data_IF_313692496995
#
_entry.id   IF_313692496995
#
_cell.length_a   1.000
_cell.length_b   1.000
_cell.length_c   1.000
_cell.angle_alpha   90.00
_cell.angle_beta   90.00
_cell.angle_gamma   90.00
#
_symmetry.space_group_name_H-M   'P 1'
#
loop_
_entity.id
_entity.type
_entity.pdbx_description
1 polymer ?
#
# COMPACT_ATOMS: atom_id res chain seq x y z
N UNK A 1 12.34 20.52 -1.79
CA UNK A 1 12.95 19.05 -2.08
C UNK A 1 12.03 19.54 -3.57
N UNK A 2 12.49 20.59 -4.17
CA UNK A 2 12.46 21.26 -5.62
C UNK A 2 12.37 19.47 -6.85
N UNK A 3 13.26 18.84 -6.91
CA UNK A 3 13.08 18.14 -7.89
C UNK A 3 12.23 16.30 -7.41
N UNK A 4 11.39 16.49 -6.21
CA UNK A 4 10.79 15.59 -6.19
C UNK A 4 9.08 15.90 -6.39
N UNK A 5 8.84 17.50 -6.25
CA UNK A 5 7.82 18.24 -6.29
C UNK A 5 7.53 17.88 -8.16
N UNK A 6 8.73 18.27 -9.28
CA UNK A 6 9.06 18.41 -10.54
C UNK A 6 8.59 16.99 -11.07
N UNK A 7 9.12 15.16 -10.34
CA UNK A 7 8.35 13.88 -10.40
C UNK A 7 6.87 14.12 -10.61
N UNK A 8 6.65 14.75 -9.54
CA UNK A 8 5.09 14.42 -9.24
C UNK A 8 4.23 15.02 -10.68
N UNK A 9 4.76 16.37 -11.11
CA UNK A 9 3.84 17.28 -11.87
C UNK A 9 4.20 16.53 -13.66
N UNK A 10 5.35 15.96 -13.58
CA UNK A 10 5.91 15.17 -14.63
C UNK A 10 4.83 13.37 -15.00
N UNK A 11 4.91 12.51 -13.93
CA UNK A 11 3.95 11.64 -13.55
C UNK A 11 2.52 12.25 -13.51
N UNK A 12 2.15 13.13 -13.29
CA UNK A 12 0.78 13.48 -13.36
C UNK A 12 0.09 13.76 -14.49
N UNK A 13 1.30 14.74 -15.27
CA UNK A 13 1.10 14.97 -16.53
C UNK A 13 0.98 14.13 -17.82
N UNK A 14 1.57 12.59 -17.77
CA UNK A 14 0.96 11.66 -18.51
C UNK A 14 -0.24 11.24 -18.10
N UNK A 15 -1.54 11.68 -17.05
CA UNK A 15 -2.38 11.25 -17.08
C UNK A 15 -2.89 9.51 -16.03
N UNK A 16 -1.75 9.80 -15.14
CA UNK A 16 -1.45 8.65 -13.80
C UNK A 16 -1.71 9.07 -12.86
N UNK A 17 -2.20 8.14 -11.48
CA UNK A 17 -2.13 8.07 -10.43
C UNK A 17 -0.92 8.26 -9.78
N UNK A 18 -0.66 9.32 -9.34
CA UNK A 18 0.59 9.41 -8.67
C UNK A 18 1.19 9.44 -6.97
N UNK A 19 1.94 8.36 -6.90
CA UNK A 19 2.04 7.95 -5.44
C UNK A 19 3.41 7.85 -4.88
N UNK A 20 3.79 8.43 -3.80
CA UNK A 20 5.07 8.43 -3.47
C UNK A 20 5.33 8.05 -1.60
N UNK A 21 6.72 7.12 -1.24
CA UNK A 21 6.95 7.21 -0.03
C UNK A 21 7.99 7.69 0.41
N UNK A 22 8.10 9.01 1.14
CA UNK A 22 9.65 9.68 1.40
C UNK A 22 9.84 9.56 2.80
N UNK A 23 9.14 9.20 3.70
CA UNK A 23 8.84 9.01 4.87
C UNK A 23 8.15 9.86 5.78
N UNK A 24 8.91 10.50 7.24
CA UNK A 24 8.08 11.19 7.65
C UNK A 24 7.62 12.92 7.07
N UNK A 25 6.67 12.96 7.08
CA UNK A 25 5.95 14.71 6.42
C UNK A 25 5.68 15.54 7.12
N UNK A 26 6.28 16.81 7.53
CA UNK A 26 5.54 17.91 7.87
C UNK A 26 4.41 18.54 7.24
N UNK A 27 3.63 19.22 7.92
CA UNK A 27 2.28 20.12 6.79
C UNK A 27 3.03 20.92 6.10
N UNK A 28 3.94 21.44 6.22
CA UNK A 28 4.28 22.38 4.83
C UNK A 28 4.59 21.44 3.49
N UNK A 29 5.48 19.94 3.80
CA UNK A 29 5.80 19.50 3.09
C UNK A 29 4.92 18.43 2.12
N UNK A 30 3.49 18.30 3.18
CA UNK A 30 2.21 17.38 2.50
C UNK A 30 1.60 18.47 1.59
N UNK A 31 1.75 19.84 1.83
CA UNK A 31 1.05 20.53 1.47
C UNK A 31 1.53 20.59 -0.04
N UNK A 32 3.08 20.97 -0.04
CA UNK A 32 3.76 21.54 -1.67
C UNK A 32 3.64 19.72 -2.44
N UNK A 33 3.65 18.83 -1.69
CA UNK A 33 3.47 17.50 -2.32
C UNK A 33 1.90 17.35 -3.12
N UNK A 34 1.26 18.01 -2.66
CA UNK A 34 -0.45 18.08 -3.31
C UNK A 34 -0.59 18.93 -4.09
N UNK A 35 0.12 20.32 -4.09
CA UNK A 35 0.01 21.26 -4.65
C UNK A 35 0.57 21.08 -6.28
N UNK A 36 2.14 19.76 -6.20
CA UNK A 36 2.61 19.59 -7.01
C UNK A 36 1.80 18.42 -8.04
N UNK A 37 0.49 17.91 -7.41
CA UNK A 37 -0.51 16.85 -7.91
C UNK A 37 -0.46 15.18 -7.33
N UNK A 38 -0.08 15.50 -6.00
CA UNK A 38 0.13 13.94 -5.53
C UNK A 38 -1.06 13.23 -5.34
N UNK A 39 -1.41 12.52 -5.44
CA UNK A 39 -2.55 11.64 -5.51
C UNK A 39 -2.49 10.67 -3.70
N UNK A 40 -1.60 10.09 -3.68
CA UNK A 40 -1.79 9.17 -2.34
C UNK A 40 -0.33 9.83 -1.80
N UNK A 41 -0.07 9.38 -0.70
CA UNK A 41 1.12 9.12 0.12
C UNK A 41 1.05 7.82 1.06
N UNK A 42 1.64 7.22 0.49
CA UNK A 42 2.25 5.79 1.13
C UNK A 42 3.27 6.10 2.67
N UNK A 43 2.64 5.64 3.91
CA UNK A 43 3.15 5.96 5.17
C UNK A 43 2.83 4.63 5.62
N UNK A 44 3.53 3.52 6.23
CA UNK A 44 2.49 2.10 7.10
C UNK A 44 2.89 2.51 8.91
N UNK A 45 2.12 1.40 9.22
CA UNK A 45 1.94 1.20 10.86
C UNK A 45 2.90 0.16 10.95
N UNK A 46 3.16 -0.41 10.15
CA UNK A 46 4.14 -1.65 9.82
C UNK A 46 3.35 -3.08 10.81
N UNK A 47 2.87 -2.74 12.47
CA UNK A 47 3.04 -3.66 12.99
C UNK A 47 1.90 -3.18 13.93
N UNK A 48 1.72 -3.86 15.30
CA UNK A 48 0.75 -3.33 16.32
C UNK A 48 2.01 -2.18 17.19
N UNK A 49 1.20 -1.33 18.02
CA UNK A 49 1.64 -0.35 18.52
C UNK A 49 2.44 -0.90 19.88
N UNK A 50 2.21 -1.98 20.43
CA UNK A 50 3.01 -2.50 21.42
C UNK A 50 4.55 -3.19 21.07
N UNK A 51 4.08 -3.73 19.51
CA UNK A 51 4.98 -4.73 19.21
C UNK A 51 6.17 -3.45 18.10
N UNK A 52 5.48 -2.32 17.84
CA UNK A 52 6.94 -1.50 16.80
C UNK A 52 8.28 -1.27 17.22
N UNK A 53 8.35 -1.02 18.64
CA UNK A 53 9.87 -0.60 19.22
C UNK A 53 10.71 -2.19 18.74
N UNK A 54 10.11 -3.20 18.59
CA UNK A 54 10.39 -4.58 18.64
C UNK A 54 11.41 -3.95 17.10
N UNK A 55 11.05 -3.95 16.30
CA UNK A 55 10.85 -3.85 14.85
C UNK A 55 11.50 -2.71 14.66
N UNK A 56 11.05 -1.04 14.78
CA UNK A 56 11.58 0.19 14.14
C UNK A 56 11.85 0.84 15.78
N UNK A 57 13.06 1.54 15.68
CA UNK A 57 13.42 2.23 17.04
C UNK A 57 13.83 3.76 16.66
N UNK A 58 13.81 3.66 15.59
CA UNK A 58 14.28 5.28 14.85
C UNK A 58 13.42 6.51 14.97
N UNK A 59 12.13 6.05 15.21
CA UNK A 59 10.83 6.61 15.02
C UNK A 59 10.12 5.83 15.81
N UNK A 60 8.87 6.47 16.64
CA UNK A 60 7.99 6.68 17.47
C UNK A 60 6.52 5.90 16.69
N UNK A 61 5.58 5.36 17.22
CA UNK A 61 4.17 4.55 16.35
C UNK A 61 3.15 6.16 16.36
N UNK A 62 3.74 7.05 17.24
CA UNK A 62 3.00 8.36 17.06
C UNK A 62 3.75 9.19 15.72
N UNK A 63 4.89 9.30 16.05
CA UNK A 63 5.38 9.99 14.73
C UNK A 63 4.57 9.77 13.18
N UNK A 64 4.25 8.12 13.02
CA UNK A 64 3.42 7.64 11.73
C UNK A 64 2.31 8.53 11.59
N UNK A 65 1.71 8.27 12.67
CA UNK A 65 0.24 8.65 13.23
C UNK A 65 -0.32 10.56 12.37
N UNK A 66 1.12 11.23 13.12
CA UNK A 66 0.90 12.17 12.74
C UNK A 66 1.52 12.87 11.35
N UNK A 67 2.06 11.99 10.54
CA UNK A 67 2.37 11.93 9.23
C UNK A 67 1.27 11.77 8.33
N UNK A 68 0.07 10.20 8.66
CA UNK A 68 -0.88 10.17 8.41
C UNK A 68 -2.27 11.54 8.39
N UNK A 69 -1.98 12.05 9.52
CA UNK A 69 -2.78 13.42 9.97
C UNK A 69 -2.34 14.32 8.77
N UNK A 70 -1.32 14.73 8.43
CA UNK A 70 -0.55 15.86 7.56
C UNK A 70 -1.15 15.59 6.30
N UNK A 71 -0.69 14.27 5.84
CA UNK A 71 -1.10 13.93 4.44
C UNK A 71 -2.94 13.80 4.22
N UNK A 72 -3.76 13.59 5.21
CA UNK A 72 -5.04 13.79 5.19
C UNK A 72 -5.28 15.24 5.16
N UNK A 73 -4.71 16.21 6.19
CA UNK A 73 -5.13 18.02 6.20
C UNK A 73 -4.93 18.13 4.89
N UNK A 74 -3.60 17.56 3.94
CA UNK A 74 -3.06 18.26 2.68
C UNK A 74 -4.32 17.70 1.66
N UNK A 75 -5.39 16.71 1.78
CA UNK A 75 -6.66 16.69 1.00
C UNK A 75 -5.62 15.02 -0.05
N UNK A 76 -4.77 14.81 0.67
CA UNK A 76 -4.00 13.79 -0.66
C UNK A 76 -4.89 12.45 0.22
N UNK A 77 -4.75 11.07 -0.49
CA UNK A 77 -5.48 9.98 -0.13
C UNK A 77 -4.14 9.24 0.54
N UNK A 78 -4.55 8.43 1.35
CA UNK A 78 -3.83 7.68 2.10
C UNK A 78 -3.25 6.07 1.68
N UNK A 79 -2.26 5.58 1.62
CA UNK A 79 -1.87 4.07 1.80
C UNK A 79 -0.92 3.70 2.74
N UNK A 80 -1.58 2.97 4.04
CA UNK A 80 -0.98 2.86 4.80
C UNK A 80 -1.41 1.53 5.26
N UNK A 81 -0.54 0.49 5.91
CA UNK A 81 -0.47 -1.01 6.07
C UNK A 81 0.30 -1.28 7.14
N UNK A 82 0.91 -2.34 6.71
CA UNK A 82 1.71 -3.51 7.53
C UNK A 82 2.31 -4.77 6.87
N UNK A 83 3.45 -5.27 7.31
CA UNK A 83 4.12 -6.34 7.35
C UNK A 83 3.63 -7.20 8.76
N UNK A 84 3.48 -8.49 8.15
CA UNK A 84 2.86 -9.90 8.59
C UNK A 84 3.99 -10.87 8.61
N UNK A 85 3.94 -11.64 10.20
CA UNK A 85 5.45 -12.44 9.63
C UNK A 85 6.73 -11.62 10.35
N UNK A 86 6.62 -10.83 10.63
CA UNK A 86 7.93 -9.78 11.51
C UNK A 86 8.31 -11.01 12.91
N UNK A 87 7.39 -11.76 12.56
CA UNK A 87 7.92 -12.62 14.56
C UNK A 87 6.90 -11.78 15.42
N UNK A 88 5.74 -11.20 15.03
CA UNK A 88 4.49 -10.99 15.51
C UNK A 88 3.80 -11.82 16.54
N UNK A 89 2.89 -11.51 17.20
CA UNK A 89 1.64 -12.53 17.80
C UNK A 89 0.22 -12.39 16.85
N UNK A 90 -1.06 -13.10 16.75
CA UNK A 90 -2.12 -12.55 16.18
C UNK A 90 -2.28 -11.52 16.68
N UNK A 91 -2.24 -11.28 17.96
CA UNK A 91 -3.02 -10.16 18.78
C UNK A 91 -2.41 -8.65 18.38
N UNK A 92 -1.30 -8.55 17.46
CA UNK A 92 -0.02 -7.78 17.19
C UNK A 92 -0.84 -7.14 15.70
N UNK A 93 -1.32 -8.37 14.68
CA UNK A 93 -2.16 -8.36 14.01
C UNK A 93 -3.18 -7.80 14.09
N UNK A 94 -4.43 -8.28 14.87
CA UNK A 94 -5.05 -6.84 15.35
C UNK A 94 -5.11 -6.16 15.52
N UNK A 95 -3.99 -5.67 16.38
CA UNK A 95 -3.92 -4.28 16.84
C UNK A 95 -3.80 -3.33 15.16
N UNK A 96 -2.66 -3.69 14.38
CA UNK A 96 -2.36 -3.62 13.61
C UNK A 96 -4.32 -2.80 12.82
N UNK A 97 -4.58 -3.89 12.44
CA UNK A 97 -5.76 -4.04 11.78
C UNK A 97 -6.68 -2.98 12.14
N UNK A 98 -7.09 -2.89 13.93
CA UNK A 98 -7.60 -2.18 14.33
C UNK A 98 -7.22 -0.60 14.70
N UNK A 99 -5.99 -0.22 14.48
CA UNK A 99 -5.53 1.27 14.62
C UNK A 99 -5.48 1.97 12.90
N UNK A 100 -5.65 1.08 12.05
CA UNK A 100 -5.97 1.28 10.39
C UNK A 100 -7.46 1.41 10.88
N UNK A 101 -8.28 0.55 10.74
CA UNK A 101 -9.67 0.91 10.95
C UNK A 101 -10.41 1.61 11.67
N UNK A 102 -9.65 2.15 12.78
CA UNK A 102 -10.08 2.87 14.04
C UNK A 102 -9.65 4.37 13.49
N UNK A 103 -9.07 5.06 12.54
CA UNK A 103 -8.44 5.93 11.99
C UNK A 103 -9.83 6.75 11.50
N UNK A 104 -9.88 8.27 11.94
CA UNK A 104 -11.14 9.07 11.37
C UNK A 104 -12.25 8.42 10.14
N UNK A 105 -10.84 7.91 8.98
CA UNK A 105 -11.48 7.90 7.52
C UNK A 105 -10.49 6.48 7.31
N UNK A 106 -10.96 5.58 7.39
CA UNK A 106 -9.91 4.60 6.61
C UNK A 106 -9.25 4.99 5.75
N UNK A 107 -7.89 3.86 5.47
CA UNK A 107 -6.58 4.49 4.06
C UNK A 107 -7.36 3.76 3.37
N UNK A 108 -7.67 4.87 1.70
CA UNK A 108 -7.85 4.38 1.00
C UNK A 108 -7.15 2.97 0.24
N UNK A 109 -6.20 2.75 0.32
CA UNK A 109 -5.36 1.44 0.08
C UNK A 109 -4.42 1.33 1.24
N UNK A 110 -4.59 -0.41 1.71
CA UNK A 110 -4.47 -0.74 3.16
C UNK A 110 -3.31 -2.34 2.18
N UNK A 111 -2.09 -1.71 2.09
CA UNK A 111 -0.65 -2.80 1.66
C UNK A 111 -0.83 -3.74 2.99
N UNK A 112 -1.15 -5.51 2.76
CA UNK A 112 -0.74 -5.88 3.53
C UNK A 112 0.67 -7.06 3.33
N UNK A 113 1.18 -6.29 3.33
CA UNK A 113 2.97 -7.19 2.94
C UNK A 113 3.43 -8.54 3.83
N UNK A 114 3.54 -9.83 2.52
CA UNK A 114 4.29 -10.56 3.52
C UNK A 114 5.78 -10.67 4.05
N UNK A 115 6.45 -10.67 5.18
CA UNK A 115 7.79 -10.43 5.40
C UNK A 115 8.57 -11.03 4.04
N UNK A 116 9.51 -10.65 3.51
CA UNK A 116 10.53 -11.23 2.81
C UNK A 116 11.75 -10.80 3.44
N UNK A 117 12.31 -12.42 4.01
CA UNK A 117 13.53 -11.99 5.04
C UNK A 117 14.67 -12.17 3.74
N UNK A 118 15.32 -10.90 4.05
CA UNK A 118 16.73 -10.58 3.05
C UNK A 118 18.00 -11.18 4.39
N UNK A 119 19.11 -11.20 3.74
CA UNK A 119 20.30 -11.57 4.57
C UNK A 119 21.24 -10.24 4.83
N UNK A 120 21.53 -10.20 6.02
CA UNK A 120 21.85 -9.38 6.92
C UNK A 120 21.14 -8.05 7.42
N UNK A 121 19.57 -8.46 7.44
CA UNK A 121 19.14 -8.06 7.68
C UNK A 121 18.88 -9.05 9.67
N UNK A 122 18.36 -8.25 10.63
CA UNK A 122 17.86 -9.01 11.85
C UNK A 122 17.13 -9.95 11.84
N UNK A 123 15.96 -10.01 10.82
CA UNK A 123 15.20 -10.77 10.16
C UNK A 123 15.49 -12.11 9.08
N UNK A 124 16.23 -12.22 9.09
CA UNK A 124 16.65 -13.03 8.02
C UNK A 124 16.40 -14.62 8.32
N UNK A 125 16.75 -14.77 9.48
CA UNK A 125 15.97 -15.91 9.68
C UNK A 125 14.85 -16.33 10.66
N UNK A 126 13.97 -15.25 10.57
CA UNK A 126 12.61 -15.33 11.42
C UNK A 126 11.55 -16.51 10.70
N UNK A 127 10.95 -17.22 11.47
CA UNK A 127 10.25 -18.13 10.62
C UNK A 127 9.20 -17.78 10.24
N UNK A 128 9.04 -18.52 9.14
CA UNK A 128 8.02 -17.91 7.98
C UNK A 128 6.38 -17.78 8.20
N UNK A 129 5.97 -16.93 7.94
CA UNK A 129 4.82 -17.43 8.38
C UNK A 129 3.67 -18.25 7.73
N UNK A 130 2.80 -18.90 7.95
CA UNK A 130 2.01 -19.91 7.34
C UNK A 130 0.99 -18.67 6.62
N UNK A 131 1.17 -19.06 5.51
CA UNK A 131 0.14 -18.73 3.98
C UNK A 131 -1.28 -18.84 4.20
N UNK A 132 -1.85 -19.13 4.81
CA UNK A 132 -2.95 -19.02 5.45
C UNK A 132 -3.59 -18.31 6.85
N UNK A 133 -2.94 -17.87 7.65
CA UNK A 133 -2.56 -16.71 8.45
C UNK A 133 -2.03 -15.37 7.29
N UNK A 134 -1.40 -15.18 6.95
CA UNK A 134 -1.38 -14.10 5.76
C UNK A 134 -2.88 -13.83 5.03
N UNK A 135 -3.36 -14.88 4.69
CA UNK A 135 -4.80 -14.56 4.11
C UNK A 135 -5.78 -14.35 5.17
N UNK A 136 -5.69 -14.90 6.32
CA UNK A 136 -6.63 -14.43 7.40
C UNK A 136 -6.97 -12.88 7.51
N UNK A 137 -5.47 -12.41 8.11
CA UNK A 137 -5.60 -11.53 7.30
C UNK A 137 -5.81 -10.52 6.73
N UNK A 138 -5.66 -10.60 5.56
CA UNK A 138 -6.36 -10.24 4.69
C UNK A 138 -8.02 -10.45 4.49
N UNK A 139 -8.21 -11.10 4.92
CA UNK A 139 -10.15 -11.26 4.66
C UNK A 139 -9.92 -10.47 6.32
N UNK A 140 -10.12 -10.62 6.89
CA UNK A 140 -10.16 -9.40 8.24
C UNK A 140 -9.83 -8.03 8.06
N UNK A 141 -9.36 -7.90 6.99
CA UNK A 141 -8.74 -6.46 6.48
C UNK A 141 -9.97 -5.83 5.92
N UNK A 142 -9.98 -6.86 5.11
CA UNK A 142 -11.61 -6.62 3.78
C UNK A 142 -12.93 -6.11 4.32
N UNK A 143 -13.11 -7.07 5.58
CA UNK A 143 -14.41 -7.22 6.45
C UNK A 143 -14.19 -5.63 7.27
N UNK A 144 -13.26 -5.45 8.08
CA UNK A 144 -13.04 -4.50 8.79
C UNK A 144 -13.17 -3.32 7.81
N UNK A 145 -12.47 -2.92 6.51
CA UNK A 145 -12.22 -2.18 5.87
C UNK A 145 -12.93 -2.18 4.42
N UNK A 146 -14.43 -2.11 4.50
CA UNK A 146 -14.63 -2.34 3.09
C UNK A 146 -14.45 -1.62 1.83
N UNK A 147 -14.60 -0.48 2.40
CA UNK A 147 -14.02 0.34 1.31
C UNK A 147 -12.53 0.28 0.23
N UNK A 148 -12.05 0.63 1.49
CA UNK A 148 -10.62 0.28 1.06
C UNK A 148 -10.41 -0.39 -0.46
N UNK A 149 -8.89 -0.15 -0.73
CA UNK A 149 -8.18 -1.46 -1.71
C UNK A 149 -7.44 -2.26 -0.52
N UNK A 150 -7.38 -3.31 -0.74
CA UNK A 150 -6.33 -4.75 -0.15
C UNK A 150 -5.27 -4.82 -0.85
N UNK A 151 -4.19 -4.42 -0.84
CA UNK A 151 -3.19 -4.57 -1.56
C UNK A 151 -2.16 -5.77 -1.59
N UNK A 152 -2.21 -6.37 -1.91
CA UNK A 152 -0.86 -7.80 -2.13
C UNK A 152 -0.39 -6.71 -2.98
N UNK A 153 1.58 -6.95 -2.13
CA UNK A 153 2.41 -6.11 -2.39
C UNK A 153 3.87 -7.29 -2.00
N UNK A 154 4.92 -6.87 -1.28
CA UNK A 154 6.06 -7.53 -1.04
C UNK A 154 5.29 -9.48 -0.29
N UNK A 155 6.41 -10.14 -1.07
CA UNK A 155 6.15 -11.60 -1.15
C UNK A 155 4.94 -12.27 -1.64
N UNK A 156 4.55 -11.25 -2.73
CA UNK A 156 3.68 -12.13 -3.91
C UNK A 156 4.91 -13.12 -4.97
N UNK A 157 5.92 -13.02 -4.98
CA UNK A 157 6.46 -13.87 -6.06
C UNK A 157 6.75 -15.68 -5.33
N UNK A 158 6.74 -15.27 -4.00
CA UNK A 158 6.73 -16.32 -3.56
C UNK A 158 5.30 -17.24 -3.37
N UNK A 159 4.41 -16.68 -3.99
CA UNK A 159 3.08 -17.40 -3.77
C UNK A 159 2.84 -17.92 -4.54
N UNK A 160 1.77 -19.13 -4.64
CA UNK A 160 1.36 -20.10 -5.83
C UNK A 160 0.59 -19.63 -6.49
N UNK A 161 0.20 -19.80 -7.68
CA UNK A 161 -1.08 -19.61 -8.59
C UNK A 161 -2.67 -19.61 -7.41
N UNK A 162 -2.97 -20.49 -6.63
CA UNK A 162 -3.76 -21.04 -5.68
C UNK A 162 -3.79 -20.36 -4.41
N UNK A 163 -2.73 -19.80 -4.24
CA UNK A 163 -2.53 -18.87 -2.63
C UNK A 163 -2.92 -17.65 -3.25
N UNK A 164 -2.60 -16.93 -4.46
CA UNK A 164 -2.99 -15.43 -4.83
C UNK A 164 -4.27 -15.47 -5.23
N UNK A 165 -4.73 -16.90 -6.16
CA UNK A 165 -6.57 -16.76 -6.15
C UNK A 165 -7.07 -16.80 -4.43
N UNK A 166 -6.84 -17.55 -3.51
CA UNK A 166 -7.13 -17.61 -2.56
C UNK A 166 -7.42 -16.30 -1.66
N UNK A 167 -6.12 -15.45 -1.74
CA UNK A 167 -5.90 -13.83 -1.41
C UNK A 167 -6.87 -13.11 -2.27
N UNK A 168 -7.00 -12.87 -3.39
CA UNK A 168 -8.17 -12.24 -4.23
C UNK A 168 -9.46 -12.61 -3.67
N UNK A 169 -9.75 -13.65 -3.53
CA UNK A 169 -11.06 -14.18 -2.63
C UNK A 169 -11.40 -13.73 -1.61
N UNK A 170 -10.14 -13.79 -0.71
CA UNK A 170 -10.20 -13.09 0.46
C UNK A 170 -10.34 -12.00 0.79
N UNK A 171 -10.21 -11.21 0.05
CA UNK A 171 -10.81 -9.48 -0.28
C UNK A 171 -9.80 -8.96 -1.12
N UNK A 172 -8.53 -9.46 -1.21
CA UNK A 172 -7.43 -8.25 -1.93
C UNK A 172 -8.13 -7.83 -3.48
N UNK A 173 -7.22 -6.98 -3.78
CA UNK A 173 -8.10 -5.93 -5.38
C UNK A 173 -7.12 -4.98 -5.54
N UNK A 174 -5.96 -5.00 -5.40
CA UNK A 174 -4.62 -4.47 -5.93
C UNK A 174 -3.70 -5.03 -5.71
N UNK A 175 -2.86 -4.45 -6.80
CA UNK A 175 -1.56 -5.36 -6.92
C UNK A 175 -0.24 -4.52 -7.31
N UNK A 176 1.16 -4.59 -7.28
CA UNK A 176 2.33 -3.85 -7.52
C UNK A 176 2.38 -4.99 -9.08
N UNK A 177 2.68 -4.19 -9.98
CA UNK A 177 2.78 -5.13 -11.35
C UNK A 177 4.24 -4.41 -12.07
N UNK A 178 5.40 -5.17 -13.07
CA UNK A 178 6.27 -4.74 -12.95
C UNK A 178 7.46 -6.01 -12.38
N UNK A 179 8.49 -6.44 -12.71
CA UNK A 179 9.45 -7.44 -12.82
C UNK A 179 10.26 -7.33 -11.15
N UNK A 180 10.06 -5.95 -10.47
CA UNK A 180 10.79 -5.57 -9.58
C UNK A 180 10.08 -4.24 -8.72
N UNK A 181 10.15 -4.74 -6.92
CA UNK A 181 9.30 -4.05 -6.33
C UNK A 181 10.26 -2.51 -6.14
N UNK A 182 10.68 -1.86 -4.78
CA UNK A 182 11.89 -1.36 -4.84
C UNK A 182 13.45 -2.03 -4.86
N UNK A 183 13.69 -2.87 -3.84
CA UNK A 183 14.57 -4.25 -3.88
C UNK A 183 14.86 -5.05 -4.14
N UNK A 184 13.32 -6.28 -3.92
CA UNK A 184 13.66 -7.27 -4.36
C UNK A 184 12.46 -7.60 -5.49
N UNK A 185 12.99 -9.02 -6.26
CA UNK A 185 11.74 -9.30 -7.16
C UNK A 185 10.48 -9.10 -7.52
N UNK A 186 9.86 -9.41 -8.53
CA UNK A 186 7.98 -9.10 -8.23
C UNK A 186 8.13 -10.19 -9.43
N UNK A 187 6.49 -10.66 -9.37
CA UNK A 187 5.87 -11.35 -10.46
C UNK A 187 5.81 -11.27 -11.68
N UNK A 188 6.34 -11.35 -12.52
CA UNK A 188 6.03 -11.05 -13.97
C UNK A 188 4.68 -10.50 -14.38
N UNK A 189 5.09 -9.30 -15.48
CA UNK A 189 3.39 -8.88 -15.88
C UNK A 189 2.94 -10.36 -16.98
N UNK A 190 3.54 -11.02 -17.25
CA UNK A 190 3.27 -11.88 -18.04
C UNK A 190 2.01 -13.57 -17.19
N UNK A 191 2.73 -13.85 -16.13
CA UNK A 191 2.27 -14.56 -15.25
C UNK A 191 0.79 -13.96 -14.17
N UNK A 192 1.09 -12.49 -13.71
CA UNK A 192 -0.04 -11.82 -13.86
C UNK A 192 -0.98 -12.00 -14.31
N UNK A 193 -0.94 -11.50 -15.68
CA UNK A 193 -2.02 -11.97 -16.90
C UNK A 193 -2.85 -13.15 -17.06
N UNK A 194 -1.88 -14.19 -17.25
CA UNK A 194 -2.46 -15.25 -17.04
C UNK A 194 -2.97 -15.68 -16.09
N UNK A 195 -2.93 -15.50 -14.78
CA UNK A 195 -3.52 -15.60 -13.59
C UNK A 195 -5.06 -14.92 -13.71
N UNK A 196 -4.74 -13.63 -14.25
CA UNK A 196 -6.40 -12.52 -14.12
C UNK A 196 -7.07 -13.09 -14.74
N UNK A 197 -6.70 -13.89 -15.89
CA UNK A 197 -7.92 -13.96 -16.96
C UNK A 197 -8.27 -15.65 -16.86
N UNK A 198 -7.49 -16.55 -15.95
CA UNK A 198 -8.12 -17.74 -15.36
C UNK A 198 -8.96 -17.05 -14.32
N UNK A 199 -8.50 -16.68 -12.91
CA UNK A 199 -9.91 -16.02 -12.24
C UNK A 199 -11.00 -14.59 -12.60
N UNK A 200 -10.87 -14.49 -14.23
CA UNK A 200 -12.01 -13.52 -14.65
C UNK A 200 -11.75 -12.06 -13.85
N UNK A 201 -10.85 -11.80 -13.29
CA UNK A 201 -10.31 -10.45 -12.75
C UNK A 201 -10.12 -9.65 -14.34
N UNK A 202 -10.94 -8.36 -14.00
CA UNK A 202 -10.54 -7.23 -15.17
C UNK A 202 -10.17 -6.02 -14.48
N UNK A 203 -9.04 -5.32 -14.98
CA UNK A 203 -8.32 -3.90 -14.54
C UNK A 203 -9.69 -2.94 -14.75
N UNK A 204 -9.47 -2.44 -12.98
CA UNK A 204 -10.53 -1.34 -13.06
C UNK A 204 -9.81 -0.02 -13.81
N UNK A 205 -11.08 0.32 -14.46
CA UNK A 205 -11.14 1.73 -15.57
C UNK A 205 -10.37 2.63 -14.74
N UNK A 206 -9.71 3.43 -15.55
CA UNK A 206 -9.44 4.84 -14.79
C UNK A 206 -10.03 6.01 -14.87
N UNK A 207 -10.63 6.87 -13.66
CA UNK A 207 -11.21 7.20 -13.10
C UNK A 207 -11.00 8.59 -13.92
N UNK A 208 -12.58 9.11 -14.79
CA UNK A 208 -11.92 9.73 -15.88
C UNK A 208 -11.46 11.17 -15.67
N UNK A 209 -10.48 11.70 -15.70
CA UNK A 209 -10.06 12.82 -15.90
C UNK A 209 -10.21 14.48 -16.30
N UNK A 210 -10.52 15.55 -15.26
CA UNK A 210 -10.95 17.13 -15.39
C UNK A 210 -10.44 16.98 -16.98
N UNK A 211 -9.44 17.16 -17.18
CA UNK A 211 -9.12 17.31 -18.84
C UNK A 211 -9.80 16.15 -20.13
N UNK A 212 -10.10 14.89 -19.41
CA UNK A 212 -10.81 14.01 -20.27
C UNK A 212 -12.58 14.20 -19.99
N UNK A 213 -12.84 15.22 -19.40
CA UNK A 213 -14.35 15.78 -19.42
C UNK A 213 -14.54 17.15 -20.04
N UNK A 214 -13.74 17.93 -19.85
CA UNK A 214 -13.43 18.91 -20.54
C UNK A 214 -13.28 19.04 -22.24
N UNK A 215 -14.82 19.70 -22.20
CA UNK A 215 -15.22 19.62 -23.65
C UNK A 215 -14.58 21.24 -24.14
N UNK A 216 -13.55 20.77 -25.44
CA UNK A 216 -13.16 22.21 -26.25
C UNK A 216 -14.29 22.89 -26.74
N UNK A 217 -14.72 23.80 -26.23
CA UNK A 217 -15.99 24.64 -26.00
C UNK A 217 -15.53 25.52 -27.81
N UNK A 218 -14.12 25.21 -28.11
CA UNK A 218 -13.50 26.18 -29.46
C UNK A 218 -13.01 25.26 -30.93
N UNK A 219 -13.71 23.99 -30.37
CA UNK A 219 -13.59 22.85 -31.44
C UNK A 219 -14.36 22.87 -32.56
N UNK A 220 -15.30 23.29 -32.93
CA UNK A 220 -16.03 23.34 -33.69
C UNK A 220 -16.03 24.39 -34.71
#
# INVERSE_FOLDING_TARGET
MPYVLEMVREVKALGLETCMTLGMLNGSQAERLKDAGLDYYNHNLDTSREYYSHIISTRSFDDRLDTLDHVRQAGMKVCSGGIVGLGESRDDRIGLLYELATLAIHPESVPINMLVPIEGTPMADVEKLDVIEWIRTIAVARLLMPKSYIRLSAGRESLSDSDQALAFMAGANSIFSGEKLLTTPNTSQGRDQQLFAKLGLVAEQPKPSVRSLATDAMAS
#
